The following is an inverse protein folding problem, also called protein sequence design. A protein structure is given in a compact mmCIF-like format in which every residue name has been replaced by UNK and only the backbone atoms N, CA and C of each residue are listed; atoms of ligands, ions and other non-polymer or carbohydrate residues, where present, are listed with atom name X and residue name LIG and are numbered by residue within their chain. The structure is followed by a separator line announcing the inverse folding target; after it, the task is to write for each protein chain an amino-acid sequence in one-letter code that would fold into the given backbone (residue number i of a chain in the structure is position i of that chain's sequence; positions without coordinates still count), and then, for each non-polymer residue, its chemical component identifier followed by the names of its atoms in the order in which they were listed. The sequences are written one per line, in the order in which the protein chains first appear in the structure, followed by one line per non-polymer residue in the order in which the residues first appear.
data_IF_772329865481
#
_entry.id   IF_772329865481
#
_cell.length_a   1.000
_cell.length_b   1.000
_cell.length_c   1.000
_cell.angle_alpha   90.00
_cell.angle_beta   90.00
_cell.angle_gamma   90.00
#
_symmetry.space_group_name_H-M   'P 1'
#
loop_
_entity.id
_entity.type
_entity.pdbx_description
1 polymer ?
#
# COMPACT_ATOMS: atom_id res chain seq x y z
N UNK A 1 -7.30 48.10 -8.45
CA UNK A 1 -6.40 48.28 -7.82
C UNK A 1 -6.39 47.44 -6.44
N UNK A 2 -5.67 46.86 -5.76
CA UNK A 2 -5.36 46.35 -4.90
C UNK A 2 -5.52 47.67 -3.31
N UNK A 3 -6.19 46.85 -2.18
CA UNK A 3 -5.40 47.14 -0.97
C UNK A 3 -6.46 46.84 0.39
N UNK A 4 -6.03 46.10 1.05
CA UNK A 4 -6.27 45.67 2.52
C UNK A 4 -5.49 44.67 3.20
N UNK A 5 -5.38 45.89 4.42
CA UNK A 5 -3.99 45.66 5.51
C UNK A 5 -3.43 44.45 6.05
N UNK A 6 -2.23 44.97 6.69
CA UNK A 6 -1.32 43.70 7.28
C UNK A 6 -0.46 45.00 7.87
N UNK A 7 0.23 44.78 9.29
CA UNK A 7 -0.30 43.67 10.31
C UNK A 7 -1.15 43.57 11.85
N UNK A 8 -1.46 42.57 12.75
CA UNK A 8 -0.97 42.59 14.24
C UNK A 8 -0.35 41.40 14.26
N UNK A 9 0.96 40.94 14.48
CA UNK A 9 1.77 40.43 15.18
C UNK A 9 1.97 40.57 16.76
N UNK A 10 1.49 39.81 17.81
CA UNK A 10 1.60 39.97 18.85
C UNK A 10 2.51 38.61 19.32
N UNK A 11 3.63 38.55 19.64
CA UNK A 11 4.71 37.14 19.85
C UNK A 11 4.46 37.29 21.17
N UNK A 12 3.94 35.82 21.65
CA UNK A 12 4.35 35.21 23.52
C UNK A 12 3.11 35.46 23.62
N UNK A 13 2.17 34.50 23.66
CA UNK A 13 1.48 33.54 24.65
C UNK A 13 0.83 32.46 24.25
N UNK A 14 1.21 31.04 24.74
CA UNK A 14 0.32 30.22 24.45
C UNK A 14 -0.82 30.19 25.21
N UNK A 15 -2.52 30.09 25.12
CA UNK A 15 -3.10 29.63 26.46
C UNK A 15 -2.88 28.24 27.20
N UNK A 16 -2.45 28.83 28.32
CA UNK A 16 -2.13 26.89 29.34
C UNK A 16 -3.34 26.38 29.54
N UNK A 17 -3.28 25.17 29.94
CA UNK A 17 -4.42 24.27 30.51
C UNK A 17 -4.95 23.52 29.58
N UNK A 18 -4.31 22.32 28.79
CA UNK A 18 -4.94 21.01 29.12
C UNK A 18 -6.44 20.64 29.27
N UNK A 19 -7.12 20.97 27.83
CA UNK A 19 -8.63 20.48 27.60
C UNK A 19 -7.93 19.02 26.42
N UNK A 20 -7.83 17.86 27.44
CA UNK A 20 -8.03 16.48 26.30
C UNK A 20 -8.90 16.33 25.19
N UNK A 21 -8.26 16.82 24.18
CA UNK A 21 -9.32 16.29 23.11
C UNK A 21 -9.44 14.76 23.38
N UNK A 22 -10.83 14.98 23.38
CA UNK A 22 -11.84 13.61 23.16
C UNK A 22 -11.92 13.47 21.81
N UNK A 23 -11.09 12.96 21.07
CA UNK A 23 -11.62 12.45 19.81
C UNK A 23 -12.90 11.10 19.69
N UNK A 24 -13.91 12.01 19.39
CA UNK A 24 -15.12 11.10 19.30
C UNK A 24 -15.03 9.94 18.48
N UNK A 25 -15.51 9.24 18.50
CA UNK A 25 -15.20 7.70 18.24
C UNK A 25 -15.57 8.38 16.96
N UNK A 26 -14.66 7.89 15.96
CA UNK A 26 -14.82 8.09 13.93
C UNK A 26 -15.95 6.99 14.05
N UNK A 27 -17.36 7.15 12.91
CA UNK A 27 -18.22 6.42 12.75
C UNK A 27 -17.85 5.14 11.90
N UNK A 28 -17.55 4.08 12.38
CA UNK A 28 -17.11 3.16 11.66
C UNK A 28 -18.03 2.77 10.50
N UNK A 29 -16.60 2.49 9.37
CA UNK A 29 -17.78 1.47 8.21
C UNK A 29 -18.51 2.58 7.11
N UNK A 30 -18.36 3.98 6.70
CA UNK A 30 -18.83 3.30 5.18
C UNK A 30 -18.04 2.32 4.37
N UNK A 31 -18.02 2.03 3.24
CA UNK A 31 -17.73 0.50 2.86
C UNK A 31 -16.47 2.09 2.23
N UNK A 32 -14.92 1.69 2.53
CA UNK A 32 -13.87 2.46 2.21
C UNK A 32 -13.40 1.59 0.71
N UNK A 33 -13.87 2.64 0.09
CA UNK A 33 -13.54 2.21 -1.44
C UNK A 33 -12.01 2.04 -1.87
N UNK A 34 -10.88 2.26 -0.82
CA UNK A 34 -9.43 2.18 -0.61
C UNK A 34 -9.22 0.85 0.29
N UNK A 35 -10.62 0.13 0.45
CA UNK A 35 -9.60 -1.09 1.04
C UNK A 35 -10.69 -2.34 0.45
N UNK A 36 -11.25 -1.87 -1.01
CA UNK A 36 -12.04 -3.03 -1.74
C UNK A 36 -10.97 -3.70 -2.47
N UNK A 37 -10.78 -5.04 -2.47
CA UNK A 37 -9.84 -5.85 -2.97
C UNK A 37 -8.07 -5.56 -3.13
N UNK A 38 -7.23 -6.93 -3.29
CA UNK A 38 -6.17 -6.40 -3.39
C UNK A 38 -6.04 -6.09 -5.27
N UNK A 39 -5.35 -5.46 -5.92
CA UNK A 39 -4.75 -4.55 -6.80
C UNK A 39 -4.62 -5.73 -7.88
N UNK A 40 -4.36 -5.92 -9.04
CA UNK A 40 -3.94 -7.14 -9.95
C UNK A 40 -2.58 -6.28 -9.98
N UNK A 41 -1.67 -7.50 -10.07
CA UNK A 41 -0.19 -7.59 -10.55
C UNK A 41 -0.37 -6.41 -11.59
N UNK A 42 -1.24 -6.47 -12.67
CA UNK A 42 -1.16 -5.92 -14.16
C UNK A 42 -1.12 -4.40 -13.32
N UNK A 43 -2.00 -3.95 -12.63
CA UNK A 43 -2.48 -2.44 -12.28
C UNK A 43 -1.54 -1.65 -11.37
N UNK A 44 -0.62 -2.53 -10.62
CA UNK A 44 0.07 -2.16 -9.67
C UNK A 44 1.62 -1.88 -10.54
N UNK A 45 1.89 -3.13 -11.48
CA UNK A 45 2.70 -2.99 -12.51
C UNK A 45 2.73 -1.33 -14.05
N UNK A 46 1.59 -0.83 -13.61
CA UNK A 46 0.98 0.56 -14.52
C UNK A 46 1.18 1.55 -13.30
N UNK A 47 1.32 1.24 -12.37
CA UNK A 47 1.44 2.43 -11.42
C UNK A 47 2.11 3.46 -11.91
N UNK A 48 1.82 4.62 -11.52
CA UNK A 48 3.14 6.03 -11.99
C UNK A 48 4.15 6.06 -10.59
N UNK A 49 3.97 5.79 -9.38
CA UNK A 49 5.09 5.63 -8.59
C UNK A 49 5.55 4.38 -8.54
N UNK A 50 4.98 3.29 -8.79
CA UNK A 50 5.74 1.94 -9.22
C UNK A 50 6.84 2.94 -10.35
N UNK A 51 6.66 2.93 -11.20
CA UNK A 51 7.29 3.47 -12.40
C UNK A 51 8.58 4.67 -12.00
N UNK A 52 8.21 4.71 -10.96
CA UNK A 52 9.06 6.07 -10.17
C UNK A 52 10.57 5.44 -9.52
N UNK A 53 9.86 4.82 -9.12
CA UNK A 53 10.51 3.92 -7.93
C UNK A 53 11.61 2.71 -8.92
N UNK A 54 10.95 1.69 -10.29
CA UNK A 54 12.08 1.37 -10.57
C UNK A 54 12.96 2.06 -11.39
N UNK A 55 12.41 3.09 -11.85
CA UNK A 55 13.55 4.12 -12.47
C UNK A 55 14.53 5.07 -11.67
N UNK A 56 14.33 5.17 -10.34
CA UNK A 56 15.23 5.44 -8.90
C UNK A 56 16.22 4.59 -9.14
N UNK A 57 15.60 2.91 -8.92
CA UNK A 57 16.67 2.09 -8.82
C UNK A 57 17.11 1.53 -10.42
N UNK A 58 17.28 2.04 -10.99
CA UNK A 58 17.81 1.52 -12.76
C UNK A 58 16.89 0.75 -13.46
N UNK A 59 15.72 0.52 -12.89
CA UNK A 59 15.08 -0.64 -13.32
C UNK A 59 14.26 -0.42 -14.52
N UNK A 60 13.58 -1.24 -15.88
CA UNK A 60 12.30 -1.10 -16.51
C UNK A 60 11.50 -2.21 -16.76
N UNK A 61 10.01 -2.12 -16.61
CA UNK A 61 9.17 -2.64 -16.52
C UNK A 61 9.58 -4.01 -17.35
N UNK A 62 10.06 -4.39 -18.26
CA UNK A 62 10.13 -5.46 -19.41
C UNK A 62 11.38 -6.34 -18.79
N UNK A 63 11.96 -5.34 -18.18
CA UNK A 63 13.06 -6.61 -17.37
C UNK A 63 12.69 -6.79 -15.92
N UNK A 64 11.73 -6.39 -14.91
CA UNK A 64 10.97 -6.84 -14.01
C UNK A 64 9.63 -8.24 -14.55
N UNK A 65 9.21 -7.93 -15.22
CA UNK A 65 8.39 -8.32 -15.90
C UNK A 65 8.46 -10.15 -16.12
N UNK A 66 9.85 -10.63 -16.94
CA UNK A 66 10.49 -12.10 -16.86
C UNK A 66 10.43 -12.84 -15.24
N UNK A 67 10.83 -12.24 -14.64
CA UNK A 67 11.51 -12.61 -13.31
C UNK A 67 10.00 -12.78 -12.23
N UNK A 68 9.31 -12.06 -12.39
CA UNK A 68 7.83 -11.94 -11.83
C UNK A 68 7.19 -13.25 -12.26
N UNK A 69 6.88 -13.71 -13.41
CA UNK A 69 6.37 -15.03 -13.88
C UNK A 69 7.49 -15.74 -13.93
N UNK A 70 8.84 -15.86 -13.69
CA UNK A 70 9.37 -17.03 -13.35
C UNK A 70 9.18 -17.26 -11.81
N UNK A 71 9.00 -16.00 -10.98
CA UNK A 71 8.54 -16.58 -9.52
C UNK A 71 7.07 -17.25 -9.41
N UNK A 72 6.17 -16.51 -9.80
CA UNK A 72 4.74 -17.23 -10.15
C UNK A 72 4.81 -18.68 -10.22
N UNK A 73 5.68 -19.15 -11.67
CA UNK A 73 5.90 -20.81 -11.85
C UNK A 73 6.38 -21.29 -10.97
N UNK A 74 7.40 -20.53 -10.33
CA UNK A 74 8.30 -21.71 -8.91
C UNK A 74 7.23 -22.01 -8.09
N UNK A 75 6.58 -20.73 -7.27
CA UNK A 75 5.14 -20.90 -6.41
C UNK A 75 4.52 -22.25 -7.14
N UNK A 76 4.19 -21.92 -8.32
CA UNK A 76 2.99 -23.05 -8.69
C UNK A 76 3.33 -24.56 -8.66
N UNK A 77 4.43 -25.23 -8.81
CA UNK A 77 5.24 -25.78 -8.44
C UNK A 77 5.81 -26.22 -7.51
N UNK A 78 5.83 -25.45 -6.42
CA UNK A 78 6.13 -25.93 -4.77
C UNK A 78 4.66 -26.42 -4.71
N UNK A 79 3.82 -25.46 -4.71
CA UNK A 79 2.24 -25.69 -4.32
C UNK A 79 1.49 -27.26 -4.64
N UNK A 80 2.04 -27.39 -6.46
CA UNK A 80 1.69 -28.73 -6.43
C UNK A 80 2.33 -29.81 -6.24
N UNK A 81 3.73 -29.51 -5.70
CA UNK A 81 4.53 -30.45 -5.05
C UNK A 81 3.92 -30.67 -3.46
N UNK A 82 3.65 -29.86 -2.35
CA UNK A 82 2.59 -29.39 -1.25
C UNK A 82 1.42 -30.76 -1.23
N UNK A 83 0.80 -30.06 -2.24
CA UNK A 83 -0.38 -31.15 -2.92
C UNK A 83 -0.01 -32.84 -2.47
N UNK A 84 0.89 -33.38 -3.93
CA UNK A 84 1.17 -34.48 -3.69
C UNK A 84 2.07 -35.22 -2.81
N UNK A 85 2.77 -34.54 -1.61
CA UNK A 85 3.21 -35.04 0.03
C UNK A 85 1.87 -35.35 0.60
N UNK A 86 0.91 -34.09 0.76
CA UNK A 86 0.00 -34.18 1.52
C UNK A 86 -0.90 -35.37 0.82
N UNK A 87 -0.89 -35.48 -0.65
CA UNK A 87 -1.81 -36.73 -0.98
C UNK A 87 -1.03 -38.75 -0.50
N UNK A 88 0.32 -38.09 -0.81
CA UNK A 88 1.01 -39.23 -0.01
C UNK A 88 0.95 -39.97 1.33
N UNK A 89 1.33 -38.84 2.18
CA UNK A 89 0.66 -38.84 3.23
C UNK A 89 -0.73 -39.64 3.66
N UNK A 90 -1.82 -38.89 2.93
CA UNK A 90 -3.17 -39.45 3.14
C UNK A 90 -3.03 -40.96 2.45
N UNK A 91 -2.53 -41.35 1.80
CA UNK A 91 -2.74 -42.90 1.34
C UNK A 91 -2.07 -44.13 2.50
N UNK A 92 -1.11 -43.45 3.22
CA UNK A 92 -0.05 -44.67 3.97
C UNK A 92 -0.21 -44.29 5.39
N UNK A 93 -1.64 -44.15 5.87
CA UNK A 93 -2.59 -44.37 7.16
C UNK A 93 -3.86 -43.92 6.94
#
# INVERSE_FOLDING_TARGET
MQTYAFTASTPGLPPPHGKAVTLGAVPSRRPDPWRTGEPSLTDVMTDPLVHLVMQRDGLRSEQVWPVIRQAQSDLKRADLKRADLKRAAALNG
#
